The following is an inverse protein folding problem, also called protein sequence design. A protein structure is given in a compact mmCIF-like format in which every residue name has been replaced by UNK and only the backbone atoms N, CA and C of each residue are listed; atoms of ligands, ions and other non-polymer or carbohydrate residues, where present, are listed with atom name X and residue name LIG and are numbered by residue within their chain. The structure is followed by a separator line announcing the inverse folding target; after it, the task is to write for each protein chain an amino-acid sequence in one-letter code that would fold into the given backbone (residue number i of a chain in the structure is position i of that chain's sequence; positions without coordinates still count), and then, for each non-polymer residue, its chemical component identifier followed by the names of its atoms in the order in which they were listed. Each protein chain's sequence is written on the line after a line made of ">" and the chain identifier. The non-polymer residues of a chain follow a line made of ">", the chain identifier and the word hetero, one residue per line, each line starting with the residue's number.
data_IF_290385216175
#
_entry.id   IF_290385216175
#
_cell.length_a   1.000
_cell.length_b   1.000
_cell.length_c   1.000
_cell.angle_alpha   90.00
_cell.angle_beta   90.00
_cell.angle_gamma   90.00
#
_symmetry.space_group_name_H-M   'P 1'
#
loop_
_entity.id
_entity.type
_entity.pdbx_description
1 polymer ?
#
# COMPACT_ATOMS: atom_id res chain seq x y z
N UNK A 1 -5.46 -1.21 -11.42
CA UNK A 1 -5.67 -2.34 -10.04
C UNK A 1 -6.01 -3.32 -10.46
N UNK A 2 -7.44 -3.56 -11.25
CA UNK A 2 -8.20 -4.46 -11.74
C UNK A 2 -7.54 -5.26 -12.52
N UNK A 3 -6.76 -5.55 -13.25
CA UNK A 3 -5.66 -6.08 -14.23
C UNK A 3 -5.01 -7.35 -13.08
N UNK A 4 -4.68 -6.38 -11.97
CA UNK A 4 -3.54 -7.01 -11.00
C UNK A 4 -4.66 -7.86 -10.03
N UNK A 5 -5.35 -7.63 -10.00
CA UNK A 5 -6.72 -8.33 -8.82
C UNK A 5 -7.16 -9.20 -9.91
N UNK A 6 -7.21 -9.33 -10.56
CA UNK A 6 -7.43 -10.71 -11.73
C UNK A 6 -6.48 -11.17 -11.96
N UNK A 7 -5.47 -11.08 -12.64
CA UNK A 7 -3.97 -11.72 -12.40
C UNK A 7 -3.75 -12.45 -11.36
N UNK A 8 -3.57 -11.87 -10.42
CA UNK A 8 -3.07 -12.96 -9.11
C UNK A 8 -4.32 -13.60 -8.20
N UNK A 9 -5.23 -13.48 -9.54
CA UNK A 9 -6.16 -14.34 -9.13
C UNK A 9 -6.41 -14.34 -7.23
N UNK A 10 -6.73 -12.96 -7.12
CA UNK A 10 -7.10 -12.72 -5.69
C UNK A 10 -8.60 -12.27 -5.87
N UNK A 11 -8.70 -12.10 -7.26
CA UNK A 11 -10.51 -11.62 -7.20
C UNK A 11 -11.14 -10.79 -6.25
N UNK A 12 -11.08 -9.84 -5.60
CA UNK A 12 -11.24 -9.48 -4.69
C UNK A 12 -12.36 -8.43 -5.20
N UNK A 13 -13.09 -8.07 -4.03
CA UNK A 13 -14.50 -7.25 -4.69
C UNK A 13 -13.93 -5.60 -4.10
N UNK A 14 -14.16 -4.92 -4.92
CA UNK A 14 -13.59 -3.87 -4.62
C UNK A 14 -14.27 -2.47 -5.00
N UNK A 15 -15.27 -2.11 -3.84
CA UNK A 15 -15.90 -1.11 -4.34
C UNK A 15 -15.92 0.47 -4.04
N UNK A 16 -14.90 1.01 -3.67
CA UNK A 16 -14.43 1.90 -3.16
C UNK A 16 -12.90 1.94 -3.53
N UNK A 17 -12.15 3.23 -3.01
CA UNK A 17 -10.86 4.19 -2.85
C UNK A 17 -10.91 5.17 -2.00
N UNK A 18 -9.65 4.89 -1.33
CA UNK A 18 -9.48 6.20 0.11
C UNK A 18 -8.98 7.29 -0.82
N UNK A 19 -8.88 8.11 -0.52
CA UNK A 19 -8.26 9.77 -1.36
C UNK A 19 -6.88 9.21 -1.12
N UNK A 20 -5.97 9.19 -2.60
CA UNK A 20 -4.51 9.12 -2.98
C UNK A 20 -3.63 9.89 -1.71
N UNK A 21 -2.98 9.29 -1.03
CA UNK A 21 -1.92 10.22 -0.31
C UNK A 21 -0.43 10.01 -1.31
N UNK A 22 0.38 11.22 -0.98
CA UNK A 22 2.02 11.80 -1.50
C UNK A 22 2.27 10.92 -0.08
N UNK A 23 3.30 10.44 0.31
CA UNK A 23 4.21 9.92 1.22
C UNK A 23 5.46 10.28 0.99
N UNK A 24 6.42 11.07 1.84
CA UNK A 24 7.49 11.42 1.95
C UNK A 24 8.59 11.29 2.56
N UNK A 25 9.42 10.17 2.45
CA UNK A 25 10.23 9.87 3.42
C UNK A 25 11.59 10.31 3.36
N UNK A 26 11.88 11.37 4.23
CA UNK A 26 13.33 11.69 4.56
C UNK A 26 14.66 11.17 4.86
N UNK A 27 15.88 11.32 4.69
CA UNK A 27 16.65 10.71 5.67
C UNK A 27 16.19 10.23 7.29
N UNK A 28 16.56 8.87 7.25
CA UNK A 28 16.38 8.66 8.10
C UNK A 28 14.57 7.81 8.58
N UNK A 29 14.10 8.64 7.38
CA UNK A 29 12.45 8.46 7.81
C UNK A 29 11.92 6.63 7.00
N UNK A 30 10.62 5.85 7.68
CA UNK A 30 10.81 4.66 7.10
C UNK A 30 9.69 4.27 7.66
N UNK A 31 9.04 2.83 7.87
CA UNK A 31 7.97 2.54 8.62
C UNK A 31 8.28 1.46 8.36
N UNK A 32 8.13 0.60 9.99
CA UNK A 32 8.08 -0.80 10.62
C UNK A 32 7.00 -1.76 9.39
N UNK A 33 7.13 -2.74 10.02
CA UNK A 33 6.45 -4.09 9.68
C UNK A 33 5.03 -3.86 10.34
N UNK A 34 4.28 -3.53 9.32
CA UNK A 34 3.08 -3.29 9.26
C UNK A 34 1.97 -3.58 8.85
N UNK A 35 0.46 -4.16 8.84
CA UNK A 35 -1.01 -4.57 7.82
C UNK A 35 -1.18 -3.04 7.35
N UNK A 36 -1.18 -2.89 6.44
CA UNK A 36 -2.60 -1.45 5.84
C UNK A 36 -4.11 -2.01 6.72
N UNK A 37 -4.20 -2.95 6.53
CA UNK A 37 -5.63 -3.46 6.91
C UNK A 37 -5.66 -4.74 7.27
N UNK A 38 -6.38 -5.51 7.94
CA UNK A 38 -6.46 -7.22 8.56
C UNK A 38 -7.60 -7.46 7.83
N UNK A 39 -8.31 -7.26 6.92
CA UNK A 39 -9.99 -7.58 5.87
C UNK A 39 -11.25 -7.73 6.53
N UNK A 40 -10.85 -7.41 8.05
CA UNK A 40 -12.51 -7.50 8.78
C UNK A 40 -13.10 -6.46 9.12
N UNK A 41 -11.90 -5.68 9.63
CA UNK A 41 -12.25 -4.28 10.69
C UNK A 41 -12.81 -2.98 9.59
N UNK A 42 -14.02 -2.79 9.88
CA UNK A 42 -14.54 -2.07 9.31
C UNK A 42 -14.39 -0.58 9.09
N UNK A 43 -14.34 0.35 8.88
CA UNK A 43 -14.28 1.82 8.92
C UNK A 43 -15.91 2.53 9.99
N UNK A 44 -15.51 2.80 10.99
CA UNK A 44 -16.77 3.18 11.48
C UNK A 44 -17.02 4.96 11.02
N UNK A 45 -17.04 5.29 10.11
CA UNK A 45 -17.24 7.02 9.69
C UNK A 45 -18.66 6.99 8.91
N UNK A 46 -19.94 6.90 9.72
CA UNK A 46 -20.99 7.73 9.20
C UNK A 46 -20.99 8.72 8.04
N UNK A 47 -20.36 8.99 8.56
CA UNK A 47 -20.47 10.40 7.85
C UNK A 47 -20.20 10.75 6.31
N UNK A 48 -18.77 9.14 6.40
CA UNK A 48 -18.90 9.05 5.29
C UNK A 48 -19.92 7.42 4.28
N UNK A 49 -20.60 7.36 3.46
CA UNK A 49 -21.22 6.81 3.19
C UNK A 49 -20.40 5.99 2.02
N UNK A 50 -19.09 5.99 1.49
CA UNK A 50 -18.64 5.33 0.48
C UNK A 50 -17.76 4.49 1.30
N UNK A 51 -16.84 5.03 2.34
CA UNK A 51 -16.23 3.91 3.62
C UNK A 51 -16.76 3.45 4.05
N UNK A 52 -17.57 3.93 5.00
CA UNK A 52 -18.57 3.48 6.58
C UNK A 52 -18.87 1.83 5.87
N UNK A 53 -18.42 1.06 6.79
CA UNK A 53 -18.61 -0.81 7.05
C UNK A 53 -17.53 -1.27 5.30
N UNK A 54 -16.68 -0.27 5.19
CA UNK A 54 -15.72 -0.86 4.53
C UNK A 54 -14.39 -1.34 4.71
N UNK A 55 -13.53 -1.97 4.76
CA UNK A 55 -12.23 -2.38 4.92
C UNK A 55 -11.24 -2.38 3.73
N UNK A 56 -10.07 -1.72 3.94
CA UNK A 56 -9.18 -2.21 3.26
C UNK A 56 -8.66 -3.45 2.88
N UNK A 57 -8.27 -3.45 1.29
CA UNK A 57 -8.52 -5.39 0.13
C UNK A 57 -6.84 -5.28 -0.25
N UNK A 58 -7.21 -4.02 -0.96
CA UNK A 58 -5.72 -3.75 -2.06
C UNK A 58 -5.01 -2.78 -2.00
N UNK A 59 -4.10 -2.43 -1.50
CA UNK A 59 -3.13 -1.47 -1.66
C UNK A 59 -2.31 -1.27 -2.52
N UNK A 60 -2.00 -0.05 -2.76
CA UNK A 60 -1.14 0.17 -3.91
C UNK A 60 -0.29 1.69 -4.04
N UNK A 61 1.06 1.23 -4.12
CA UNK A 61 2.02 2.30 -4.64
C UNK A 61 2.83 2.51 -5.04
N UNK A 62 2.91 3.84 -5.84
CA UNK A 62 3.77 3.88 -6.90
C UNK A 62 5.08 4.77 -6.88
N UNK A 63 6.20 4.40 -7.29
CA UNK A 63 7.47 5.05 -6.92
C UNK A 63 7.31 6.50 -8.13
N UNK A 64 7.31 7.28 -7.52
CA UNK A 64 7.55 8.75 -7.84
C UNK A 64 8.98 9.34 -8.38
N UNK A 65 10.26 8.78 -7.07
CA UNK A 65 11.43 9.42 -7.84
C UNK A 65 12.41 8.02 -7.80
N UNK A 66 13.76 8.37 -7.82
CA UNK A 66 14.92 7.34 -8.17
C UNK A 66 16.39 7.85 -7.25
N UNK A 67 16.03 9.38 -7.03
CA UNK A 67 17.30 9.87 -6.55
C UNK A 67 17.19 9.78 -4.66
N UNK A 68 17.22 9.12 -4.50
CA UNK A 68 17.46 8.70 -3.10
C UNK A 68 18.37 7.00 -2.78
N UNK A 69 19.16 7.14 -1.85
CA UNK A 69 19.25 5.67 -1.25
C UNK A 69 19.12 4.65 -0.10
N UNK A 70 18.83 3.75 0.20
CA UNK A 70 17.79 3.18 0.87
C UNK A 70 16.43 3.22 0.66
N UNK A 71 15.54 3.00 1.31
CA UNK A 71 14.12 3.05 1.07
C UNK A 71 13.55 1.83 0.62
N UNK A 72 14.16 1.28 0.91
CA UNK A 72 13.38 -0.74 -0.15
C UNK A 72 12.27 -0.54 0.89
N UNK A 73 11.47 -1.23 -0.27
CA UNK A 73 10.06 -2.01 0.13
C UNK A 73 10.24 -3.63 0.50
N UNK A 74 9.76 -4.49 1.37
CA UNK A 74 10.53 -5.08 1.79
C UNK A 74 8.93 -5.98 2.63
N UNK A 75 8.07 -7.12 1.87
CA UNK A 75 7.52 -7.90 2.76
C UNK A 75 8.13 -9.15 3.28
N UNK A 76 7.22 -9.14 4.38
CA UNK A 76 7.72 -10.26 5.51
C UNK A 76 7.87 -10.73 5.76
N UNK A 77 7.33 -11.76 4.33
CA UNK A 77 7.42 -13.53 3.76
C UNK A 77 8.50 -12.99 2.69
N UNK A 78 9.01 -11.97 1.94
CA UNK A 78 9.70 -12.81 0.86
C UNK A 78 10.99 -11.91 1.21
N UNK A 79 12.42 -12.59 1.17
CA UNK A 79 13.74 -11.58 1.86
C UNK A 79 14.34 -10.90 0.46
N UNK A 80 13.22 -10.81 -0.51
CA UNK A 80 14.05 -9.68 -1.84
C UNK A 80 13.44 -8.42 -1.59
N UNK A 81 14.78 -7.68 -1.59
CA UNK A 81 14.22 -5.92 -1.26
C UNK A 81 13.66 -5.56 -2.37
N UNK A 82 12.39 -4.78 -2.84
CA UNK A 82 12.14 -4.16 -4.00
C UNK A 82 12.80 -2.74 -3.78
N UNK A 83 13.47 -2.30 -4.21
CA UNK A 83 13.78 -0.93 -5.16
C UNK A 83 13.48 -0.32 -6.43
N UNK A 84 12.59 -0.52 -7.34
CA UNK A 84 12.25 -0.05 -8.57
C UNK A 84 12.15 1.21 -8.81
N UNK A 85 11.78 1.33 -10.18
CA UNK A 85 12.10 2.75 -11.29
C UNK A 85 11.11 3.65 -10.95
N UNK A 86 11.03 4.57 -11.27
CA UNK A 86 9.93 5.77 -11.03
C UNK A 86 9.16 5.06 -11.85
N UNK A 87 7.39 5.63 -11.69
CA UNK A 87 6.82 4.91 -12.37
C UNK A 87 5.99 3.54 -12.37
N UNK A 88 6.85 2.65 -11.49
CA UNK A 88 6.88 1.23 -11.23
C UNK A 88 5.50 1.21 -10.20
N UNK A 89 4.79 0.20 -10.27
CA UNK A 89 3.36 0.12 -9.34
C UNK A 89 3.31 -1.01 -9.29
N UNK A 90 3.12 -1.44 -7.17
CA UNK A 90 3.74 -2.32 -6.77
C UNK A 90 2.13 -2.40 -5.92
N UNK A 91 1.18 -3.97 -6.29
CA UNK A 91 -0.14 -3.79 -5.93
C UNK A 91 0.09 -4.96 -5.09
N UNK A 92 -0.51 -4.91 -3.59
CA UNK A 92 -0.73 -6.62 -2.88
C UNK A 92 -1.98 -6.11 -2.24
N UNK A 93 -2.28 -7.28 -1.16
CA UNK A 93 -3.60 -7.42 -0.61
C UNK A 93 -3.10 -6.51 0.65
N UNK A 94 -3.79 -5.89 1.54
CA UNK A 94 -3.95 -4.89 2.05
C UNK A 94 -3.05 -5.72 3.90
N UNK A 95 -3.62 -7.19 3.61
CA UNK A 95 -3.18 -7.32 4.70
C UNK A 95 -1.52 -8.19 5.03
N UNK A 96 -1.20 -8.02 3.64
CA UNK A 96 0.44 -8.59 3.90
C UNK A 96 1.15 -7.68 4.33
N UNK A 97 1.69 -7.87 5.59
CA UNK A 97 2.66 -7.22 6.40
C UNK A 97 4.24 -6.82 5.27
N UNK A 98 4.31 -5.36 5.71
CA UNK A 98 5.24 -4.92 4.98
C UNK A 98 5.73 -4.14 5.51
N UNK A 99 7.30 -3.60 4.98
CA UNK A 99 7.55 -2.10 5.58
C UNK A 99 8.68 -1.45 4.64
N UNK A 100 9.15 -0.70 5.03
CA UNK A 100 9.93 0.41 4.64
C UNK A 100 11.17 0.93 4.84
N UNK A 101 12.30 0.28 4.76
CA UNK A 101 13.55 0.60 5.17
C UNK A 101 14.29 1.79 4.97
N UNK A 102 14.84 2.27 6.62
CA UNK A 102 15.18 3.84 6.43
C UNK A 102 15.80 4.07 5.03
N UNK A 103 15.54 5.45 4.87
CA UNK A 103 16.28 6.76 3.16
C UNK A 103 17.60 6.65 4.03
N UNK A 104 18.86 6.12 3.60
CA UNK A 104 19.83 6.25 3.51
C UNK A 104 20.69 7.68 3.29
N UNK A 105 20.32 8.41 2.19
CA UNK A 105 20.52 9.22 1.22
C UNK A 105 18.94 9.64 0.44
N UNK A 106 19.03 11.40 0.23
CA UNK A 106 17.67 11.84 -0.53
C UNK A 106 16.96 11.71 0.28
N UNK A 107 15.62 12.13 -0.71
CA UNK A 107 14.15 11.86 -0.22
C UNK A 107 13.57 10.93 -0.91
N UNK A 108 12.96 10.06 -0.27
CA UNK A 108 11.75 9.01 -0.99
C UNK A 108 10.56 9.76 -0.77
N UNK A 109 9.67 9.54 -2.31
CA UNK A 109 8.45 9.94 -2.83
C UNK A 109 7.75 8.43 -3.22
N UNK A 110 6.65 8.51 -2.65
CA UNK A 110 5.74 7.47 -3.47
C UNK A 110 4.24 7.93 -3.03
N UNK A 111 3.43 7.56 -3.98
CA UNK A 111 1.98 7.84 -4.16
C UNK A 111 1.23 6.65 -3.53
N UNK A 112 0.07 6.63 -2.45
CA UNK A 112 -0.41 5.63 -1.73
C UNK A 112 -1.65 5.50 -2.34
N UNK A 113 -2.74 4.47 -2.77
CA UNK A 113 -3.91 3.98 -2.79
C UNK A 113 -4.06 2.95 -2.07
N UNK A 114 -4.99 3.48 -1.40
CA UNK A 114 -6.05 2.13 -0.78
C UNK A 114 -7.45 1.48 -0.96
N UNK A 115 -8.11 0.54 -1.72
CA UNK A 115 -8.89 0.08 -2.28
C UNK A 115 -9.71 -0.69 -1.34
N UNK A 116 -10.98 -0.61 -1.25
CA UNK A 116 -11.83 -0.91 0.03
C UNK A 116 -12.86 -1.70 -0.97
N UNK A 117 -13.26 -2.35 0.49
CA UNK A 117 -14.66 -3.24 0.00
C UNK A 117 -15.39 -4.23 1.22
N UNK A 118 -16.11 -4.96 1.24
CA UNK A 118 -16.76 -5.42 2.01
C UNK A 118 -15.68 -6.32 2.72
N UNK A 119 -15.41 -6.41 4.34
CA UNK A 119 -14.41 -7.22 4.61
C UNK A 119 -14.83 -8.63 4.21
N UNK A 120 -13.15 -9.25 4.42
CA UNK A 120 -13.48 -11.24 3.97
C UNK A 120 -14.53 -11.55 4.76
N UNK A 121 -15.23 -12.66 4.79
CA UNK A 121 -15.93 -13.84 5.34
C UNK A 121 -15.18 -14.97 6.45
#
# INVERSE_FOLDING_TARGET
>A
LHTANKNSNWNFEISSCEPMQITKYKKNGHYEFHQDGNGFTRFDTPENKILHGKTRKLSMTIVLNEDYEGGEFEFFDDKNLIKEKIGTVIVFPSYMVHKVRPVTKGTRYSLVAWFCGEPFI
#
